data_IF_410995560379
#
_entry.id   IF_410995560379
#
_cell.length_a   1.000
_cell.length_b   1.000
_cell.length_c   1.000
_cell.angle_alpha   90.00
_cell.angle_beta   90.00
_cell.angle_gamma   90.00
#
_symmetry.space_group_name_H-M   'P 1'
#
loop_
_entity.id
_entity.type
_entity.pdbx_description
1 polymer ?
#
# COMPACT_ATOMS: atom_id res chain seq x y z
N UNK A 1 -37.67 11.98 -47.92
CA UNK A 1 -37.21 10.72 -47.16
C UNK A 1 -36.14 11.30 -46.47
N UNK A 2 -36.72 11.09 -44.74
CA UNK A 2 -35.47 11.50 -44.02
C UNK A 2 -34.69 10.72 -43.67
N UNK A 3 -33.41 11.41 -42.99
CA UNK A 3 -32.29 11.12 -42.50
C UNK A 3 -32.69 10.82 -40.80
N UNK A 4 -32.71 9.45 -40.85
CA UNK A 4 -32.83 9.01 -39.05
C UNK A 4 -31.47 8.97 -38.20
N UNK A 5 -31.39 9.94 -38.04
CA UNK A 5 -29.86 10.06 -36.96
C UNK A 5 -29.82 9.42 -35.87
N UNK A 6 -29.70 8.26 -35.72
CA UNK A 6 -29.74 7.63 -34.31
C UNK A 6 -28.73 8.41 -33.22
N UNK A 7 -29.25 8.67 -32.22
CA UNK A 7 -28.41 9.06 -31.08
C UNK A 7 -28.07 8.47 -29.97
N UNK A 8 -26.96 7.81 -30.10
CA UNK A 8 -26.54 6.71 -29.11
C UNK A 8 -26.40 7.31 -28.00
N UNK A 9 -27.55 7.32 -26.84
CA UNK A 9 -27.30 7.49 -25.36
C UNK A 9 -26.40 6.92 -24.34
N UNK A 10 -25.23 7.45 -24.30
CA UNK A 10 -24.26 6.21 -22.87
C UNK A 10 -24.99 6.99 -21.66
N UNK A 11 -25.89 5.84 -21.29
CA UNK A 11 -26.04 6.02 -19.79
C UNK A 11 -24.54 6.13 -18.79
N UNK A 12 -23.64 6.72 -18.50
CA UNK A 12 -22.22 6.94 -17.71
C UNK A 12 -23.60 6.46 -16.37
N UNK A 13 -23.72 5.41 -15.52
CA UNK A 13 -24.00 4.98 -13.90
C UNK A 13 -22.81 5.16 -13.66
N UNK A 14 -22.52 6.99 -13.18
CA UNK A 14 -21.59 7.30 -12.36
C UNK A 14 -22.51 7.72 -10.98
N UNK A 15 -23.06 6.74 -9.92
CA UNK A 15 -23.77 6.55 -9.27
C UNK A 15 -23.11 7.77 -8.19
N UNK A 16 -23.68 9.05 -8.57
CA UNK A 16 -24.07 9.81 -7.49
C UNK A 16 -24.01 9.83 -6.17
N UNK A 17 -22.79 9.92 -5.28
CA UNK A 17 -23.19 9.86 -4.05
C UNK A 17 -23.83 10.87 -3.27
N UNK A 18 -24.70 10.28 -2.14
CA UNK A 18 -25.66 10.83 -1.39
C UNK A 18 -25.05 11.59 -0.30
N UNK A 19 -25.43 12.42 0.60
CA UNK A 19 -24.83 13.06 1.72
C UNK A 19 -25.17 11.88 2.81
N UNK A 20 -25.71 10.70 2.74
CA UNK A 20 -26.18 9.75 3.55
C UNK A 20 -24.78 8.57 3.46
N UNK A 21 -23.93 8.29 2.93
CA UNK A 21 -22.99 7.20 2.19
C UNK A 21 -22.09 7.39 3.51
N UNK A 22 -21.61 6.04 3.50
CA UNK A 22 -20.38 6.02 4.39
C UNK A 22 -19.16 6.26 3.73
N UNK A 23 -18.66 7.12 4.56
CA UNK A 23 -17.27 7.60 4.11
C UNK A 23 -15.99 6.42 4.74
N UNK A 24 -14.96 5.69 3.43
CA UNK A 24 -13.90 4.83 3.90
C UNK A 24 -12.92 5.84 3.24
N UNK A 25 -11.39 5.80 4.44
CA UNK A 25 -10.65 6.13 4.51
C UNK A 25 -9.46 4.69 4.46
N UNK A 26 -9.02 4.38 3.43
CA UNK A 26 -7.77 3.79 3.34
C UNK A 26 -6.31 4.56 3.34
N UNK A 27 -5.79 4.40 4.01
CA UNK A 27 -3.93 4.73 4.00
C UNK A 27 -2.84 3.77 4.25
N UNK A 28 -1.78 4.17 3.54
CA UNK A 28 -0.67 2.73 3.48
C UNK A 28 0.38 3.12 2.74
N UNK A 29 1.37 2.08 2.83
CA UNK A 29 2.15 2.62 2.57
C UNK A 29 2.87 1.49 1.92
N UNK A 30 3.76 1.02 0.85
CA UNK A 30 4.35 -0.16 0.44
C UNK A 30 6.09 0.47 -0.05
N UNK A 31 6.80 -0.70 0.23
CA UNK A 31 7.69 -0.41 0.53
C UNK A 31 8.76 -1.23 -0.27
N UNK A 32 9.93 -1.11 -1.07
CA UNK A 32 10.80 -1.56 -1.81
C UNK A 32 12.25 -1.19 -1.65
N UNK A 33 13.39 -1.98 -1.94
CA UNK A 33 15.04 -1.84 -2.04
C UNK A 33 15.29 -1.38 -3.33
N UNK A 34 15.85 -0.99 -3.59
CA UNK A 34 16.63 -0.87 -4.85
C UNK A 34 18.32 -0.49 -4.47
N UNK A 35 18.85 -1.41 -5.44
CA UNK A 35 20.59 -1.04 -5.36
C UNK A 35 21.09 -0.19 -6.26
N UNK A 36 22.06 0.19 -5.90
CA UNK A 36 22.49 1.71 -6.87
C UNK A 36 22.18 1.75 -8.74
N UNK A 37 22.38 0.24 -9.42
CA UNK A 37 22.19 0.27 -10.21
C UNK A 37 20.51 -0.06 -11.29
N UNK A 38 19.82 0.02 -9.74
CA UNK A 38 18.54 0.16 -9.71
C UNK A 38 17.73 -1.46 -9.72
N UNK A 39 18.56 -2.42 -9.26
CA UNK A 39 17.72 -3.84 -9.01
C UNK A 39 17.08 -3.55 -7.85
N UNK A 40 15.86 -4.24 -7.84
CA UNK A 40 14.93 -4.92 -6.68
C UNK A 40 15.86 -5.48 -5.65
N UNK A 41 15.98 -5.47 -4.54
CA UNK A 41 16.66 -6.77 -3.84
C UNK A 41 15.32 -7.15 -3.39
N UNK A 42 15.64 -8.83 -3.35
CA UNK A 42 14.48 -9.66 -2.98
C UNK A 42 14.77 -9.86 -1.15
N UNK A 43 14.01 -10.87 -1.07
CA UNK A 43 13.56 -11.21 0.71
C UNK A 43 13.52 -9.87 1.98
N UNK A 44 12.72 -9.18 1.42
CA UNK A 44 12.22 -8.61 1.98
C UNK A 44 11.17 -8.59 3.62
N UNK A 45 10.59 -10.04 3.04
CA UNK A 45 9.95 -10.66 4.82
C UNK A 45 11.22 -10.86 5.50
N UNK A 46 12.32 -10.97 5.50
CA UNK A 46 12.99 -10.53 6.69
C UNK A 46 12.99 -9.45 7.36
N UNK A 47 12.54 -9.46 8.18
CA UNK A 47 12.42 -8.00 8.91
C UNK A 47 13.35 -7.98 9.91
N UNK A 48 13.68 -6.33 10.40
CA UNK A 48 14.09 -6.25 11.91
C UNK A 48 13.38 -6.68 13.56
N UNK A 49 13.93 -7.11 14.36
CA UNK A 49 13.15 -7.20 15.51
C UNK A 49 12.13 -6.23 16.08
N UNK A 50 12.90 -4.93 15.70
CA UNK A 50 12.01 -3.63 15.80
C UNK A 50 10.60 -3.76 14.55
N UNK A 51 10.64 -4.41 13.80
CA UNK A 51 9.51 -4.08 12.95
C UNK A 51 8.30 -5.46 13.05
N UNK A 52 8.43 -6.15 14.05
CA UNK A 52 7.45 -7.05 14.50
C UNK A 52 6.23 -6.28 15.27
N UNK A 53 5.67 -7.41 14.78
CA UNK A 53 3.99 -6.25 14.99
C UNK A 53 3.46 -6.86 16.50
N UNK A 54 2.39 -6.51 17.28
CA UNK A 54 2.13 -7.65 18.63
C UNK A 54 1.45 -8.76 18.17
N UNK A 55 1.39 -9.44 19.40
CA UNK A 55 0.81 -10.95 19.23
C UNK A 55 -0.42 -11.59 18.83
N UNK A 56 -1.04 -10.27 18.59
CA UNK A 56 -2.59 -10.76 18.83
C UNK A 56 -2.73 -10.44 17.27
N UNK A 57 -1.73 -9.74 16.70
CA UNK A 57 -1.66 -9.38 14.96
C UNK A 57 -2.27 -11.04 14.38
N UNK A 58 -2.95 -11.66 13.83
CA UNK A 58 -3.49 -13.15 12.88
C UNK A 58 -2.36 -13.01 11.82
N UNK A 59 -2.43 -13.99 11.75
CA UNK A 59 -1.02 -14.45 10.58
C UNK A 59 -1.70 -15.53 9.32
N UNK A 60 -1.45 -15.10 8.51
CA UNK A 60 -2.00 -16.19 7.34
C UNK A 60 -0.47 -16.70 6.72
N UNK A 61 -0.29 -17.93 6.60
CA UNK A 61 0.27 -18.55 5.48
C UNK A 61 -0.12 -19.72 5.20
N UNK A 62 -0.26 -19.58 3.61
CA UNK A 62 -0.87 -20.79 2.69
C UNK A 62 -0.61 -22.27 2.98
N UNK A 63 -1.03 -23.36 2.47
CA UNK A 63 -1.05 -24.35 3.05
C UNK A 63 0.62 -24.84 2.46
N UNK A 64 0.62 -24.77 0.98
CA UNK A 64 1.87 -24.65 0.49
C UNK A 64 3.04 -24.47 0.70
N UNK A 65 3.40 -22.98 1.72
CA UNK A 65 4.14 -22.57 1.66
C UNK A 65 4.63 -22.72 4.00
N UNK A 66 3.50 -23.05 4.14
CA UNK A 66 3.50 -22.81 5.95
C UNK A 66 4.78 -23.96 6.43
N UNK A 67 4.80 -25.08 5.59
CA UNK A 67 5.61 -25.83 5.88
C UNK A 67 6.79 -26.02 5.99
N UNK A 68 7.28 -25.54 5.29
CA UNK A 68 8.62 -25.58 4.41
C UNK A 68 9.68 -23.46 4.99
N UNK A 69 10.13 -23.70 5.94
CA UNK A 69 11.00 -22.50 6.62
C UNK A 69 11.52 -22.00 4.84
N UNK A 70 12.05 -22.17 3.99
CA UNK A 70 12.69 -21.06 2.81
C UNK A 70 11.44 -21.25 2.14
N UNK A 71 10.26 -21.18 2.11
CA UNK A 71 9.01 -20.73 1.49
C UNK A 71 8.02 -19.87 2.45
N UNK A 72 8.15 -20.14 3.45
CA UNK A 72 7.26 -18.68 4.31
C UNK A 72 7.29 -17.56 3.82
N UNK A 73 6.47 -16.99 3.87
CA UNK A 73 5.37 -15.80 2.91
C UNK A 73 5.87 -14.57 4.27
N UNK A 74 5.40 -14.86 5.84
CA UNK A 74 5.60 -14.73 7.10
C UNK A 74 7.03 -13.22 7.16
N UNK A 75 6.35 -12.15 7.61
CA UNK A 75 7.67 -10.94 8.21
C UNK A 75 8.35 -11.65 9.48
N UNK A 76 9.84 -11.87 9.32
CA UNK A 76 10.37 -12.41 10.32
C UNK A 76 11.87 -12.28 10.46
N UNK A 77 12.58 -12.03 11.14
CA UNK A 77 14.23 -11.39 11.79
C UNK A 77 14.59 -13.15 11.37
N UNK A 78 14.15 -13.57 11.71
CA UNK A 78 14.98 -15.62 12.01
C UNK A 78 14.73 -16.22 10.91
N UNK A 79 14.69 -15.29 9.87
CA UNK A 79 13.98 -16.42 8.24
C UNK A 79 15.22 -16.14 7.29
N UNK A 80 15.39 -17.28 5.98
CA UNK A 80 16.26 -16.70 4.87
C UNK A 80 15.80 -15.31 4.32
N UNK A 81 14.68 -14.99 4.38
CA UNK A 81 14.27 -13.89 3.21
C UNK A 81 13.92 -14.72 1.58
N UNK A 82 12.83 -14.23 1.00
CA UNK A 82 12.59 -15.18 -0.36
C UNK A 82 12.57 -13.97 -1.15
N UNK A 83 13.79 -14.61 -1.96
CA UNK A 83 14.29 -13.48 -3.07
C UNK A 83 13.25 -13.33 -4.09
N UNK A 84 12.35 -13.96 -4.12
CA UNK A 84 11.19 -13.43 -5.00
C UNK A 84 10.19 -12.42 -4.18
N UNK A 85 10.28 -12.12 -2.97
CA UNK A 85 9.20 -10.78 -2.18
C UNK A 85 10.41 -9.73 -2.53
N UNK A 86 9.92 -8.64 -4.04
CA UNK A 86 10.85 -7.73 -3.78
C UNK A 86 9.87 -6.40 -3.34
N UNK A 87 8.51 -6.29 -2.78
CA UNK A 87 7.98 -5.77 -2.13
C UNK A 87 6.91 -6.07 -0.84
N UNK A 88 7.21 -5.32 -0.01
CA UNK A 88 6.00 -5.39 1.39
C UNK A 88 5.19 -4.14 1.54
N UNK A 89 3.74 -4.52 1.26
CA UNK A 89 2.76 -3.73 1.72
C UNK A 89 2.25 -3.93 3.36
N UNK A 90 3.02 -2.44 3.82
CA UNK A 90 3.54 -2.06 5.27
C UNK A 90 2.32 -1.23 5.92
N UNK A 91 1.28 -1.27 6.89
CA UNK A 91 0.41 -0.81 7.58
C UNK A 91 -0.78 -0.13 6.96
N UNK A 92 -1.10 -0.43 5.75
CA UNK A 92 -2.95 -0.48 5.53
C UNK A 92 -3.68 -0.56 7.09
N UNK A 93 -4.15 0.76 6.71
CA UNK A 93 -5.20 0.70 8.03
C UNK A 93 -7.11 1.26 6.90
N UNK A 94 -8.02 1.11 7.48
CA UNK A 94 -9.49 1.28 6.84
C UNK A 94 -9.76 1.93 8.53
N UNK A 95 -10.31 2.92 8.19
CA UNK A 95 -11.07 4.17 8.98
C UNK A 95 -12.62 4.35 7.87
N UNK A 96 -13.79 4.53 9.01
CA UNK A 96 -15.06 4.02 8.82
C UNK A 96 -15.36 5.73 9.43
N UNK A 97 -15.95 6.40 8.54
CA UNK A 97 -16.36 7.75 9.00
C UNK A 97 -18.16 8.11 8.64
N UNK A 98 -19.07 7.59 9.41
CA UNK A 98 -20.22 7.23 9.88
C UNK A 98 -21.18 8.67 9.12
N UNK A 99 -22.00 8.53 8.44
CA UNK A 99 -23.20 9.67 8.15
C UNK A 99 -23.34 10.59 9.86
N UNK A 100 -23.95 12.09 9.31
CA UNK A 100 -24.25 12.53 10.16
C UNK A 100 -25.46 11.43 11.16
N UNK A 101 -25.96 11.63 12.06
CA UNK A 101 -27.14 10.53 12.78
C UNK A 101 -26.64 9.18 12.76
N UNK A 102 -25.69 8.34 12.36
CA UNK A 102 -24.72 7.53 12.48
C UNK A 102 -24.83 6.30 11.37
N UNK A 103 -24.29 4.99 11.53
CA UNK A 103 -24.19 4.09 10.48
C UNK A 103 -24.53 2.72 11.41
N UNK A 104 -25.98 2.15 11.02
CA UNK A 104 -26.83 0.82 12.02
C UNK A 104 -26.80 -0.20 11.28
N UNK A 105 -25.96 -0.43 10.01
CA UNK A 105 -26.15 -1.79 9.02
C UNK A 105 -24.55 -2.30 9.29
N UNK A 106 -24.96 -3.52 9.42
CA UNK A 106 -23.46 -4.52 9.29
C UNK A 106 -23.54 -4.29 7.42
N UNK A 107 -21.58 -4.81 7.69
CA UNK A 107 -21.20 -4.76 6.31
C UNK A 107 -19.86 -5.80 6.29
N UNK A 108 -19.69 -5.69 4.68
CA UNK A 108 -18.59 -7.12 4.71
C UNK A 108 -17.49 -5.79 3.81
N UNK A 109 -16.14 -6.51 4.62
CA UNK A 109 -15.16 -5.96 3.41
C UNK A 109 -14.52 -6.33 2.83
N UNK A 110 -13.56 -6.38 1.94
CA UNK A 110 -13.14 -7.51 0.64
C UNK A 110 -11.62 -6.49 0.46
N UNK A 111 -10.62 -6.92 0.63
CA UNK A 111 -9.20 -6.94 -0.15
C UNK A 111 -8.45 -8.03 -1.05
N UNK A 112 -7.96 -7.40 -2.13
CA UNK A 112 -7.66 -8.33 -3.07
C UNK A 112 -6.10 -8.03 -3.11
N UNK A 113 -4.70 -8.90 -3.07
CA UNK A 113 -3.44 -8.55 -3.72
C UNK A 113 -3.01 -8.69 -4.56
N UNK A 114 -3.03 -8.00 -5.93
CA UNK A 114 -2.81 -9.04 -6.89
C UNK A 114 -0.66 -8.83 -6.64
N UNK A 115 -0.40 -10.10 -7.60
CA UNK A 115 1.15 -10.16 -7.27
C UNK A 115 1.63 -10.59 -5.88
N UNK A 116 0.70 -10.31 -4.86
CA UNK A 116 0.67 -10.56 -3.71
C UNK A 116 -0.12 -11.60 -2.66
N UNK A 117 0.77 -11.06 -1.35
CA UNK A 117 -0.78 -12.16 -0.31
C UNK A 117 -0.41 -11.72 0.83
N UNK A 118 -1.69 -11.48 1.45
CA UNK A 118 -1.98 -10.29 2.79
C UNK A 118 -2.15 -11.71 3.65
N UNK A 119 -0.89 -11.27 4.54
CA UNK A 119 -0.51 -12.30 5.63
C UNK A 119 -0.71 -11.85 6.95
N UNK A 120 -0.68 -10.55 7.35
CA UNK A 120 -1.18 -9.90 8.49
C UNK A 120 -1.94 -8.91 8.51
N UNK A 121 -2.96 -9.11 9.59
CA UNK A 121 -4.44 -8.36 9.75
C UNK A 121 -4.97 -8.53 11.27
N UNK A 122 -5.56 -7.75 11.23
CA UNK A 122 -7.08 -7.63 12.54
C UNK A 122 -7.38 -6.57 12.09
N UNK A 123 -8.87 -6.67 12.84
CA UNK A 123 -9.61 -7.97 13.67
C UNK A 123 -9.46 -9.48 12.09
N UNK A 124 -9.50 -10.94 13.32
CA UNK A 124 -9.69 -11.43 12.24
C UNK A 124 -10.39 -11.76 11.08
N UNK A 125 -10.34 -12.27 10.12
CA UNK A 125 -11.11 -12.37 9.27
C UNK A 125 -10.31 -13.31 8.10
N UNK A 126 -11.50 -13.76 7.23
CA UNK A 126 -11.44 -14.87 5.88
C UNK A 126 -9.89 -14.60 5.39
N UNK A 127 -8.61 -14.93 5.28
CA UNK A 127 -7.60 -14.90 4.38
C UNK A 127 -7.44 -15.95 3.57
N UNK A 128 -7.44 -15.86 2.65
CA UNK A 128 -7.20 -16.58 1.32
C UNK A 128 -6.10 -16.49 0.07
N UNK A 129 -6.01 -17.16 -1.02
CA UNK A 129 -4.67 -16.90 -1.77
C UNK A 129 -5.23 -18.18 -3.18
N UNK A 130 -5.21 -17.51 -4.26
CA UNK A 130 -5.88 -17.72 -5.50
C UNK A 130 -4.49 -17.44 -6.48
N UNK A 131 -4.87 -18.69 -7.83
CA UNK A 131 -4.08 -17.54 -8.86
C UNK A 131 -5.40 -16.50 -9.69
N UNK A 132 -4.74 -15.61 -10.55
CA UNK A 132 -5.63 -14.53 -10.99
C UNK A 132 -6.26 -15.35 -12.48
N UNK A 133 -7.40 -16.24 -12.23
CA UNK A 133 -7.95 -16.45 -13.20
C UNK A 133 -8.47 -16.02 -14.60
N UNK A 134 -8.65 -14.84 -14.32
CA UNK A 134 -9.32 -13.59 -15.72
C UNK A 134 -7.18 -13.40 -16.99
N UNK A 135 -6.42 -13.45 -15.89
CA UNK A 135 -5.11 -13.35 -16.70
C UNK A 135 -4.74 -14.55 -17.05
N UNK A 136 -4.62 -15.51 -16.64
CA UNK A 136 -4.37 -16.79 -17.21
C UNK A 136 -5.40 -17.45 -17.65
N UNK A 137 -6.71 -17.48 -18.16
CA UNK A 137 -7.07 -18.23 -18.96
C UNK A 137 -7.10 -18.31 -20.13
N UNK A 138 -6.32 -17.37 -20.85
CA UNK A 138 -5.56 -17.95 -22.51
C UNK A 138 -4.13 -19.00 -22.02
N UNK A 139 -3.75 -18.86 -21.20
CA UNK A 139 -2.39 -19.33 -20.80
C UNK A 139 -2.58 -20.96 -19.94
N UNK A 140 -3.92 -20.93 -19.31
CA UNK A 140 -4.46 -22.45 -18.53
C UNK A 140 -4.79 -23.77 -20.07
N UNK A 141 -5.31 -22.75 -20.95
CA UNK A 141 -5.83 -23.73 -22.12
C UNK A 141 -4.47 -24.85 -22.66
N UNK A 142 -3.47 -24.49 -22.83
CA UNK A 142 -1.94 -24.42 -22.86
C UNK A 142 -1.37 -25.97 -22.06
N UNK A 143 -2.05 -25.83 -20.98
CA UNK A 143 -1.63 -26.19 -20.00
C UNK A 143 -0.52 -26.04 -19.31
N UNK A 144 -0.13 -24.54 -19.14
CA UNK A 144 1.09 -23.98 -19.21
C UNK A 144 1.83 -23.46 -17.48
N UNK A 145 0.00 -23.62 -16.79
CA UNK A 145 0.30 -22.57 -16.03
C UNK A 145 -0.91 -23.77 -14.68
N UNK A 146 -0.46 -24.27 -13.76
CA UNK A 146 -1.64 -25.08 -12.74
C UNK A 146 -2.66 -24.50 -12.25
N UNK A 147 -3.53 -25.21 -11.80
CA UNK A 147 -5.30 -24.44 -11.43
C UNK A 147 -4.46 -24.15 -9.69
N UNK A 148 -3.58 -23.94 -9.09
CA UNK A 148 -3.42 -23.50 -8.01
C UNK A 148 -2.10 -23.19 -7.95
N UNK A 149 -1.63 -22.56 -7.00
CA UNK A 149 -0.14 -21.91 -7.11
C UNK A 149 0.47 -23.06 -5.93
N UNK A 150 2.10 -23.26 -6.47
CA UNK A 150 2.73 -24.67 -6.02
C UNK A 150 3.25 -23.77 -4.61
N UNK A 151 2.95 -22.31 -4.23
CA UNK A 151 4.02 -22.19 -3.47
C UNK A 151 5.39 -21.27 -3.77
N UNK A 152 5.97 -21.64 -5.00
CA UNK A 152 7.72 -21.77 -5.55
C UNK A 152 7.65 -20.48 -5.77
N UNK A 153 7.13 -19.65 -6.49
CA UNK A 153 7.32 -18.68 -6.94
C UNK A 153 6.26 -17.63 -6.82
N UNK A 154 6.39 -16.26 -5.95
CA UNK A 154 5.43 -15.20 -5.94
C UNK A 154 5.53 -14.43 -7.03
N UNK A 155 4.21 -14.35 -7.92
CA UNK A 155 4.68 -13.84 -8.78
C UNK A 155 3.36 -12.79 -9.37
N UNK A 156 2.91 -12.11 -10.10
CA UNK A 156 2.16 -11.62 -10.89
C UNK A 156 0.82 -11.77 -10.96
N UNK A 157 0.52 -13.29 -10.92
CA UNK A 157 -0.69 -14.11 -11.12
C UNK A 157 -1.26 -14.67 -9.60
N UNK A 158 -0.30 -14.32 -8.31
CA UNK A 158 -0.84 -14.90 -7.32
C UNK A 158 -1.72 -13.89 -6.91
N UNK A 159 -3.10 -13.68 -6.53
CA UNK A 159 -3.55 -12.96 -5.60
C UNK A 159 -3.94 -13.37 -4.24
N UNK A 160 -3.66 -12.52 -3.16
CA UNK A 160 -3.62 -12.66 -1.69
C UNK A 160 -5.62 -12.64 -1.84
N UNK A 161 -6.06 -12.69 -1.03
CA UNK A 161 -7.61 -12.14 -0.33
C UNK A 161 -8.00 -12.21 0.96
N UNK A 162 -8.46 -11.50 1.53
CA UNK A 162 -8.43 -10.99 3.35
C UNK A 162 -10.47 -10.55 3.16
N UNK A 163 -10.90 -10.91 3.33
CA UNK A 163 -12.47 -10.65 3.76
C UNK A 163 -12.88 -10.77 5.49
N UNK A 164 -13.34 -9.21 5.72
CA UNK A 164 -14.35 -8.92 6.96
C UNK A 164 -15.29 -9.49 6.53
N UNK A 165 -16.25 -9.97 7.39
CA UNK A 165 -17.78 -10.33 7.52
C UNK A 165 -18.43 -9.33 8.38
N UNK A 166 -19.74 -9.04 8.11
CA UNK A 166 -20.47 -8.61 8.85
C UNK A 166 -19.60 -7.23 10.22
N UNK A 167 -18.64 -6.80 9.56
CA UNK A 167 -18.19 -5.23 10.47
C UNK A 167 -19.52 -4.67 10.53
N UNK A 168 -19.63 -4.04 12.02
CA UNK A 168 -20.16 -2.78 12.74
C UNK A 168 -19.53 -1.87 13.39
N UNK A 169 -19.90 -0.77 13.26
CA UNK A 169 -19.42 0.86 13.27
C UNK A 169 -19.89 0.91 14.79
N UNK A 170 -19.08 1.33 15.59
CA UNK A 170 -20.08 1.59 17.49
C UNK A 170 -18.75 2.70 17.35
N UNK A 171 -18.66 3.73 18.70
CA UNK A 171 -18.61 4.88 19.18
C UNK A 171 -16.94 4.59 19.93
N UNK A 172 -17.17 3.28 20.75
CA UNK A 172 -15.93 2.41 20.98
C UNK A 172 -16.40 1.34 21.07
N UNK A 173 -14.96 0.30 21.07
CA UNK A 173 -14.63 -0.91 21.09
C UNK A 173 -13.76 -1.44 22.34
N UNK A 174 -13.57 -2.55 22.80
CA UNK A 174 -12.38 -2.97 23.31
C UNK A 174 -11.23 -3.14 22.44
N UNK A 175 -10.65 -2.54 22.21
CA UNK A 175 -9.31 -2.81 21.47
C UNK A 175 -8.52 -3.72 22.36
N UNK A 176 -7.83 -4.23 21.72
CA UNK A 176 -6.51 -5.04 22.22
C UNK A 176 -5.48 -4.10 22.80
N UNK A 177 -4.88 -4.48 24.37
CA UNK A 177 -3.82 -3.79 24.96
C UNK A 177 -2.53 -3.90 23.99
N UNK A 178 -2.12 -2.67 23.92
CA UNK A 178 -0.55 -2.71 23.45
C UNK A 178 0.28 -0.98 23.77
N UNK A 179 1.51 -1.39 23.44
CA UNK A 179 2.47 -0.38 24.05
C UNK A 179 3.31 0.18 22.34
N UNK A 180 3.35 -0.81 21.48
CA UNK A 180 3.27 -0.28 20.08
C UNK A 180 3.14 0.73 19.77
N UNK A 181 4.65 1.57 19.24
CA UNK A 181 3.94 2.99 19.19
C UNK A 181 3.13 3.04 16.78
N UNK A 182 3.82 1.92 16.58
CA UNK A 182 3.29 1.32 15.14
C UNK A 182 1.51 1.29 15.12
N UNK A 183 1.19 0.54 16.33
CA UNK A 183 -0.12 -0.03 16.49
C UNK A 183 -1.01 1.43 16.92
N UNK A 184 0.07 2.30 17.87
CA UNK A 184 -1.24 3.20 18.79
C UNK A 184 -1.05 4.09 17.74
N UNK A 185 0.04 4.83 16.88
CA UNK A 185 -0.65 5.94 16.25
C UNK A 185 -1.78 6.18 15.69
N UNK A 186 -1.97 4.82 14.71
CA UNK A 186 -3.32 5.02 13.75
C UNK A 186 -4.90 5.04 14.77
N UNK A 187 -4.53 4.79 16.32
CA UNK A 187 -5.61 4.92 17.16
C UNK A 187 -6.22 6.85 17.29
N UNK A 188 -5.28 7.16 17.39
CA UNK A 188 -5.20 8.63 17.39
C UNK A 188 -5.69 9.54 16.63
N UNK A 189 -6.50 8.74 15.44
CA UNK A 189 -7.23 8.93 14.15
C UNK A 189 -9.30 8.79 15.07
N UNK A 190 -9.90 10.31 14.58
CA UNK A 190 -11.28 10.39 15.02
C UNK A 190 -12.22 9.33 13.83
N UNK A 191 -12.36 8.11 14.07
CA UNK A 191 -12.85 7.58 13.28
C UNK A 191 -14.08 6.75 13.92
N UNK A 192 -14.80 5.95 13.54
CA UNK A 192 -15.68 4.93 14.14
C UNK A 192 -14.91 3.94 14.51
N UNK A 193 -15.19 2.87 15.71
CA UNK A 193 -14.27 1.97 15.83
C UNK A 193 -15.29 0.83 15.48
N UNK A 194 -14.11 -0.17 14.60
CA UNK A 194 -14.86 -1.15 13.78
C UNK A 194 -14.95 -2.43 14.46
N UNK A 195 -16.24 -3.09 14.81
CA UNK A 195 -16.45 -4.76 15.60
C UNK A 195 -16.78 -5.69 14.86
N UNK A 196 -16.21 -7.03 14.84
CA UNK A 196 -16.26 -8.28 13.98
C UNK A 196 -16.97 -9.35 15.03
N UNK A 197 -18.29 -9.12 15.17
CA UNK A 197 -18.97 -10.25 16.22
C UNK A 197 -18.47 -11.64 16.22
N UNK A 198 -18.30 -12.42 14.83
CA UNK A 198 -18.50 -13.78 14.76
C UNK A 198 -17.01 -14.21 15.53
N UNK A 199 -16.07 -13.14 16.00
CA UNK A 199 -14.85 -13.68 16.11
C UNK A 199 -14.84 -12.72 17.53
N UNK A 200 -15.52 -11.73 17.77
CA UNK A 200 -15.45 -10.74 19.13
C UNK A 200 -14.12 -9.92 19.23
N UNK A 201 -13.85 -9.58 17.55
CA UNK A 201 -12.52 -8.22 18.06
C UNK A 201 -12.78 -7.13 17.56
N UNK A 202 -12.66 -6.18 18.11
CA UNK A 202 -12.59 -4.63 17.52
C UNK A 202 -11.41 -4.15 17.80
N UNK A 203 -11.29 -2.82 16.74
CA UNK A 203 -10.54 -1.49 16.82
C UNK A 203 -10.81 -0.81 16.19
N UNK A 204 -10.14 0.05 16.02
CA UNK A 204 -10.42 1.76 15.27
C UNK A 204 -10.11 2.00 14.23
N UNK A 205 -9.73 0.71 13.34
CA UNK A 205 -9.77 0.56 12.17
C UNK A 205 -9.07 -0.78 11.69
N UNK A 206 -9.72 -1.08 10.89
CA UNK A 206 -9.26 -2.49 10.23
C UNK A 206 -7.68 -2.55 9.51
N UNK A 207 -6.92 -3.71 10.21
CA UNK A 207 -5.87 -3.48 9.75
C UNK A 207 -5.02 -4.43 8.77
N UNK A 208 -4.53 -4.34 7.19
CA UNK A 208 -3.60 -5.77 6.58
C UNK A 208 -2.23 -5.14 6.78
N UNK A 209 -1.64 -6.17 6.38
CA UNK A 209 -0.35 -5.46 5.60
C UNK A 209 -0.08 -7.33 5.00
N UNK A 210 1.26 -6.98 3.79
CA UNK A 210 1.60 -8.01 3.04
C UNK A 210 2.33 -8.16 2.24
N UNK A 211 3.13 -9.00 1.24
CA UNK A 211 3.95 -8.94 0.73
C UNK A 211 3.46 -9.38 -0.95
N UNK A 212 4.72 -9.00 -1.55
CA UNK A 212 4.65 -9.33 -3.01
C UNK A 212 5.68 -9.43 -4.31
N UNK A 213 5.62 -10.02 -5.44
CA UNK A 213 6.71 -9.64 -6.95
C UNK A 213 6.03 -8.90 -7.21
N UNK A 214 6.23 -7.57 -7.18
CA UNK A 214 6.40 -6.35 -7.80
C UNK A 214 7.23 -5.19 -7.84
N UNK A 215 6.89 -4.86 -9.52
CA UNK A 215 8.06 -3.57 -9.54
C UNK A 215 7.77 -2.05 -8.62
N UNK A 216 8.54 -1.93 -7.73
CA UNK A 216 7.99 -0.36 -7.51
C UNK A 216 7.50 0.60 -8.76
N UNK A 217 6.73 1.15 -8.26
CA UNK A 217 5.89 2.31 -9.47
C UNK A 217 6.88 3.15 -10.41
N UNK A 218 7.70 3.58 -9.71
CA UNK A 218 9.07 4.33 -10.15
C UNK A 218 10.08 3.32 -10.09
N UNK A 219 11.35 3.67 -10.87
CA UNK A 219 12.55 2.58 -10.89
C UNK A 219 13.18 3.97 -10.58
N UNK A 220 14.99 3.71 -9.72
CA UNK A 220 15.44 4.66 -9.52
C UNK A 220 16.62 4.16 -9.77
N UNK A 221 17.87 4.36 -10.64
CA UNK A 221 19.31 4.29 -10.13
C UNK A 221 20.32 5.58 -9.87
N UNK A 222 21.01 5.51 -9.09
CA UNK A 222 22.24 6.19 -8.12
C UNK A 222 23.16 6.76 -9.74
N UNK A 223 23.85 7.76 -10.06
CA UNK A 223 24.29 8.42 -10.61
C UNK A 223 25.03 9.50 -10.34
N UNK A 224 26.40 9.64 -10.27
CA UNK A 224 26.82 10.50 -9.71
C UNK A 224 26.29 11.57 -9.79
N UNK A 225 25.96 12.19 -8.21
CA UNK A 225 25.47 12.77 -7.71
C UNK A 225 24.04 12.95 -7.68
N UNK A 226 23.58 12.10 -8.45
CA UNK A 226 21.84 12.30 -9.32
C UNK A 226 21.23 10.83 -8.47
N UNK A 227 19.86 10.88 -8.24
CA UNK A 227 19.12 9.45 -8.34
C UNK A 227 18.32 9.86 -9.58
N UNK A 228 18.35 9.31 -10.79
CA UNK A 228 17.74 8.80 -11.94
C UNK A 228 16.32 8.19 -11.33
N UNK A 229 15.02 8.87 -12.17
CA UNK A 229 14.05 8.02 -11.93
C UNK A 229 13.65 7.77 -13.39
N UNK A 230 12.26 6.67 -13.48
CA UNK A 230 11.96 5.94 -14.65
C UNK A 230 10.88 5.01 -14.75
N UNK A 231 10.16 4.98 -15.68
CA UNK A 231 8.90 4.62 -15.83
C UNK A 231 9.34 3.08 -15.23
N UNK A 232 8.29 1.90 -14.78
CA UNK A 232 8.88 0.55 -14.67
C UNK A 232 8.37 -0.08 -15.76
N UNK A 233 9.23 -1.43 -16.11
CA UNK A 233 9.43 -2.21 -17.63
C UNK A 233 8.16 -2.32 -17.66
N UNK A 234 7.10 -2.65 -17.18
CA UNK A 234 5.90 -3.39 -17.19
C UNK A 234 4.72 -2.42 -16.87
N UNK A 235 4.25 -1.83 -17.33
CA UNK A 235 2.56 -0.97 -17.39
C UNK A 235 1.03 -1.59 -17.76
N UNK A 236 1.43 -2.80 -17.82
CA UNK A 236 -0.17 -3.79 -17.75
C UNK A 236 -1.26 -3.68 -17.09
N UNK A 237 -0.91 -2.69 -15.88
CA UNK A 237 -1.90 -2.19 -15.03
C UNK A 237 -2.70 -1.14 -14.91
N UNK A 238 -1.82 -0.04 -16.27
CA UNK A 238 -2.42 0.79 -16.74
C UNK A 238 -3.05 1.11 -17.34
N UNK A 239 -4.49 1.26 -17.50
CA UNK A 239 -5.37 1.49 -18.98
C UNK A 239 -5.48 2.70 -19.42
N UNK A 240 -5.51 3.94 -18.39
CA UNK A 240 -5.43 5.34 -19.13
C UNK A 240 -4.09 5.13 -20.09
N UNK A 241 -4.19 6.22 -21.10
CA UNK A 241 -2.93 6.49 -22.11
C UNK A 241 -2.33 7.36 -20.87
N UNK A 242 -2.38 7.83 -19.83
CA UNK A 242 -1.23 8.23 -19.02
C UNK A 242 -1.90 8.67 -17.75
N UNK A 243 -0.74 8.01 -16.83
CA UNK A 243 -1.50 8.46 -15.04
C UNK A 243 -0.50 9.38 -14.83
N UNK A 244 -0.43 10.04 -13.50
CA UNK A 244 0.02 11.12 -12.72
C UNK A 244 0.21 10.36 -11.57
N UNK A 245 2.10 10.65 -11.00
CA UNK A 245 2.66 10.85 -9.79
C UNK A 245 2.37 11.94 -9.06
N UNK A 246 1.58 12.21 -8.23
CA UNK A 246 1.34 13.70 -7.83
C UNK A 246 2.51 14.36 -7.31
N UNK A 247 3.30 13.68 -6.42
CA UNK A 247 4.39 14.02 -5.99
C UNK A 247 5.57 13.45 -5.44
N UNK A 248 7.06 13.29 -5.47
CA UNK A 248 7.99 12.45 -5.12
C UNK A 248 8.71 13.18 -4.24
N UNK A 249 9.44 12.88 -3.63
CA UNK A 249 10.72 12.90 -2.67
C UNK A 249 11.92 11.98 -2.60
N UNK A 250 12.81 12.78 -2.51
CA UNK A 250 14.34 12.09 -2.13
C UNK A 250 14.81 12.78 -0.75
N UNK A 251 15.03 12.04 0.15
CA UNK A 251 15.29 12.45 1.51
C UNK A 251 16.42 11.36 2.08
N UNK A 252 17.83 11.78 2.62
CA UNK A 252 18.25 11.27 3.60
C UNK A 252 18.56 11.63 5.18
N UNK A 253 18.49 10.46 5.52
CA UNK A 253 18.46 10.50 7.33
C UNK A 253 20.31 10.24 7.79
N UNK A 254 20.56 11.09 8.52
CA UNK A 254 22.08 10.73 8.79
C UNK A 254 21.95 9.78 10.35
N UNK A 255 23.18 9.28 10.54
CA UNK A 255 23.38 8.72 12.19
C UNK A 255 23.26 9.46 13.11
N UNK A 256 23.56 10.97 12.65
CA UNK A 256 23.58 12.09 14.01
C UNK A 256 21.86 12.43 13.79
N UNK A 257 21.37 11.79 13.19
CA UNK A 257 19.70 12.79 13.18
C UNK A 257 18.99 13.71 12.01
N UNK A 258 20.28 14.24 11.10
CA UNK A 258 20.38 15.29 10.53
C UNK A 258 19.36 15.16 9.38
N UNK A 259 18.72 15.36 8.84
CA UNK A 259 17.95 15.48 7.59
C UNK A 259 17.81 16.15 6.24
N UNK A 260 18.41 15.62 5.54
CA UNK A 260 17.85 16.53 3.99
C UNK A 260 16.95 15.84 2.89
N UNK A 261 16.27 16.58 2.32
CA UNK A 261 15.18 16.38 1.52
C UNK A 261 15.07 17.36 0.40
N UNK A 262 14.47 16.75 -0.68
CA UNK A 262 14.12 17.23 -1.61
C UNK A 262 12.67 16.81 -2.29
N UNK A 263 11.77 17.61 -3.01
CA UNK A 263 10.99 17.56 -3.57
C UNK A 263 10.62 17.78 -5.08
N UNK A 264 10.48 16.90 -5.91
CA UNK A 264 10.22 16.40 -7.03
C UNK A 264 9.12 17.24 -7.58
N UNK A 265 8.60 17.45 -8.73
CA UNK A 265 7.34 18.04 -9.59
C UNK A 265 6.94 16.57 -9.84
N UNK A 266 5.36 16.73 -9.95
CA UNK A 266 4.30 15.48 -10.18
C UNK A 266 5.32 14.86 -11.46
N UNK A 267 5.06 13.45 -11.67
CA UNK A 267 5.53 12.94 -13.09
C UNK A 267 4.52 12.24 -13.76
N UNK A 268 4.66 12.19 -14.94
CA UNK A 268 3.79 11.66 -15.59
C UNK A 268 4.28 9.83 -16.59
N UNK A 269 3.59 8.98 -16.15
CA UNK A 269 3.67 7.82 -16.93
C UNK A 269 2.63 7.81 -18.06
N UNK A 270 3.39 7.08 -19.34
CA UNK A 270 2.85 7.15 -20.15
C UNK A 270 2.75 5.43 -20.41
N UNK A 271 1.27 4.67 -21.05
CA UNK A 271 1.55 3.50 -21.18
C UNK A 271 2.38 3.15 -22.47
N UNK A 272 2.37 3.67 -23.61
CA UNK A 272 3.15 3.45 -24.47
C UNK A 272 4.72 3.95 -24.81
N UNK A 273 5.13 4.25 -23.31
CA UNK A 273 6.84 4.28 -23.16
C UNK A 273 7.36 3.79 -21.82
N UNK A 274 7.10 2.51 -21.73
CA UNK A 274 7.66 1.65 -20.58
C UNK A 274 9.51 2.17 -20.25
N UNK A 275 9.76 2.20 -19.23
CA UNK A 275 10.93 2.45 -19.18
C UNK A 275 11.67 4.00 -19.11
N UNK A 276 10.38 4.81 -20.13
CA UNK A 276 10.62 6.17 -19.56
C UNK A 276 11.47 6.89 -18.96
N UNK A 277 12.49 7.55 -19.13
CA UNK A 277 13.34 8.43 -18.00
C UNK A 277 12.02 9.93 -17.51
N UNK A 278 11.83 9.82 -16.15
CA UNK A 278 10.82 10.72 -15.71
C UNK A 278 11.63 12.09 -14.74
N UNK A 279 12.82 11.76 -14.74
CA UNK A 279 13.99 12.96 -13.74
C UNK A 279 14.76 12.49 -13.58
N UNK A 280 15.61 13.61 -12.69
CA UNK A 280 16.20 13.16 -11.86
C UNK A 280 16.14 13.76 -10.95
N UNK A 281 16.80 13.35 -9.34
CA UNK A 281 16.79 13.95 -7.96
C UNK A 281 18.26 14.08 -7.89
N UNK A 282 18.28 15.49 -7.16
CA UNK A 282 20.08 15.73 -6.98
C UNK A 282 19.89 14.79 -5.37
N UNK A 283 21.23 14.60 -5.39
CA UNK A 283 21.58 14.51 -4.53
C UNK A 283 22.13 15.06 -3.50
N UNK A 284 22.33 14.50 -1.75
CA UNK A 284 22.61 15.95 -0.99
C UNK A 284 23.89 16.24 -0.80
N UNK A 285 24.50 17.47 -0.88
CA UNK A 285 25.93 17.53 -0.21
C UNK A 285 25.74 17.68 1.83
N UNK A 286 26.70 17.91 2.56
CA UNK A 286 26.82 18.47 3.38
C UNK A 286 25.88 19.57 4.03
N UNK A 287 26.03 20.67 3.63
CA UNK A 287 25.56 21.44 3.97
C UNK A 287 23.73 21.69 3.57
N UNK A 288 23.53 20.42 3.23
CA UNK A 288 21.74 19.92 2.95
C UNK A 288 20.74 19.64 4.36
N UNK A 289 21.80 18.94 4.89
CA UNK A 289 21.46 18.41 6.34
C UNK A 289 21.16 19.24 7.05
N UNK A 290 20.46 19.23 7.56
CA UNK A 290 19.47 20.38 9.11
C UNK A 290 19.61 19.97 9.94
N UNK A 291 19.33 20.09 11.23
CA UNK A 291 18.17 19.13 12.75
C UNK A 291 16.86 20.04 12.73
N UNK A 292 16.68 20.78 11.33
CA UNK A 292 15.06 21.23 11.09
C UNK A 292 14.41 20.30 10.16
N UNK A 293 15.38 19.50 8.96
CA UNK A 293 14.88 18.63 8.15
C UNK A 293 13.76 17.57 8.23
N UNK A 294 13.80 17.27 9.76
CA UNK A 294 12.65 16.60 9.99
C UNK A 294 11.32 16.81 10.07
N UNK A 295 11.41 18.29 10.68
CA UNK A 295 10.19 18.96 10.82
C UNK A 295 9.30 19.17 9.43
N UNK A 296 10.64 20.06 8.17
CA UNK A 296 10.08 20.50 7.36
C UNK A 296 9.25 19.63 5.94
N UNK A 297 10.24 17.96 6.29
CA UNK A 297 10.50 16.98 5.41
C UNK A 297 8.37 16.85 5.99
N UNK A 298 8.32 16.07 7.02
CA UNK A 298 7.04 16.08 7.74
C UNK A 298 5.72 16.73 7.48
N UNK A 299 6.35 18.46 7.52
CA UNK A 299 4.89 19.22 6.81
C UNK A 299 5.20 19.18 6.13
N UNK A 300 6.21 18.74 4.84
CA UNK A 300 5.60 18.95 3.24
C UNK A 300 4.73 17.48 2.81
N UNK A 301 5.12 16.44 3.40
CA UNK A 301 4.07 14.90 3.55
C UNK A 301 3.36 15.55 3.80
N UNK A 302 2.33 15.40 5.08
CA UNK A 302 1.53 16.11 5.38
C UNK A 302 0.53 16.71 4.81
N UNK A 303 1.19 18.03 3.90
CA UNK A 303 0.42 18.70 3.44
C UNK A 303 0.35 17.90 2.03
N UNK A 304 1.44 17.00 1.45
CA UNK A 304 0.59 16.07 0.09
C UNK A 304 -0.51 14.98 0.60
N UNK A 305 -0.22 14.51 1.56
CA UNK A 305 -1.24 13.25 2.07
C UNK A 305 -3.00 14.22 2.30
N UNK A 306 -2.68 15.83 3.15
CA UNK A 306 -3.86 16.12 2.97
C UNK A 306 -4.30 16.75 1.66
N UNK A 307 -3.71 17.14 0.79
CA UNK A 307 -4.18 17.11 -0.55
C UNK A 307 -4.57 16.14 -1.52
N UNK A 308 -4.15 15.04 -1.13
CA UNK A 308 -4.48 13.52 -1.55
C UNK A 308 -6.04 13.26 -0.80
N UNK A 309 -6.72 14.15 0.00
CA UNK A 309 -8.18 13.74 0.71
C UNK A 309 -7.89 12.90 1.95
N UNK A 310 -6.65 13.01 2.54
CA UNK A 310 -6.88 12.76 3.85
C UNK A 310 -7.07 13.78 5.23
N UNK A 311 -7.77 13.43 5.86
CA UNK A 311 -8.06 14.25 6.82
C UNK A 311 -6.36 14.41 7.85
N UNK A 312 -6.44 15.58 8.78
CA UNK A 312 -5.05 16.01 9.60
C UNK A 312 -4.98 15.05 10.54
N UNK A 313 -5.75 14.53 10.74
CA UNK A 313 -5.74 13.24 12.10
C UNK A 313 -4.94 11.64 11.15
N UNK A 314 -5.33 11.98 10.47
CA UNK A 314 -4.88 10.73 9.42
C UNK A 314 -3.47 10.76 9.04
N UNK A 315 -3.17 11.87 8.24
CA UNK A 315 -2.38 11.91 7.72
C UNK A 315 -1.04 12.26 9.04
N UNK A 316 -1.25 12.70 10.12
CA UNK A 316 -0.50 12.99 11.04
C UNK A 316 -0.30 11.36 11.56
N UNK A 317 -1.34 10.67 12.04
CA UNK A 317 -1.47 9.53 12.57
C UNK A 317 -0.23 8.43 11.50
N UNK A 318 -0.43 8.69 10.46
CA UNK A 318 0.59 7.79 9.23
C UNK A 318 1.61 8.04 9.32
N UNK A 319 2.03 9.43 9.34
CA UNK A 319 3.53 10.12 9.87
C UNK A 319 3.91 9.39 11.01
N UNK A 320 3.16 8.99 11.96
CA UNK A 320 3.49 8.65 13.51
C UNK A 320 4.27 7.50 13.82
N UNK A 321 3.27 6.56 12.50
CA UNK A 321 4.02 5.15 12.19
C UNK A 321 5.55 5.17 11.53
N UNK A 322 5.66 6.12 10.77
CA UNK A 322 6.74 6.11 9.99
C UNK A 322 8.21 6.62 11.45
N UNK A 323 7.79 7.45 12.00
CA UNK A 323 8.78 7.57 12.97
C UNK A 323 10.09 6.63 12.88
N UNK A 324 10.21 5.91 13.48
CA UNK A 324 11.27 4.89 14.10
C UNK A 324 11.94 4.39 12.88
N UNK A 325 11.03 3.80 11.68
CA UNK A 325 11.77 2.96 10.29
C UNK A 325 11.99 4.00 9.18
N UNK A 326 11.25 4.99 9.31
CA UNK A 326 11.38 6.07 8.53
C UNK A 326 12.08 7.50 8.37
N UNK A 327 12.42 8.23 9.47
CA UNK A 327 12.53 8.89 10.10
C UNK A 327 13.91 9.31 10.80
N UNK A 328 13.78 8.34 11.64
CA UNK A 328 14.91 7.98 12.49
C UNK A 328 16.51 6.75 12.19
N UNK A 329 15.87 5.93 11.08
CA UNK A 329 16.66 5.16 10.35
C UNK A 329 17.53 5.66 9.66
N UNK A 330 18.57 5.35 9.39
CA UNK A 330 19.54 6.20 8.64
C UNK A 330 19.22 5.51 7.01
N UNK A 331 19.75 6.72 6.49
CA UNK A 331 19.79 6.17 4.71
C UNK A 331 19.00 6.79 3.86
N UNK A 332 19.05 6.82 2.58
CA UNK A 332 18.47 7.79 1.40
C UNK A 332 17.19 7.03 1.25
N UNK A 333 16.12 7.55 0.92
CA UNK A 333 15.38 6.93 0.59
C UNK A 333 14.38 8.04 -0.58
N UNK A 334 13.56 7.22 -1.61
CA UNK A 334 12.75 7.97 -2.18
C UNK A 334 11.30 7.83 -1.41
N UNK A 335 10.49 9.35 -1.36
CA UNK A 335 8.87 8.90 -1.09
C UNK A 335 8.15 9.07 -2.79
N UNK A 336 6.87 8.79 -2.83
CA UNK A 336 6.22 9.18 -3.69
C UNK A 336 4.37 8.85 -3.34
N UNK A 337 3.82 9.88 -4.10
CA UNK A 337 2.36 9.43 -3.32
C UNK A 337 1.79 8.21 -4.71
N UNK A 338 1.07 7.29 -4.39
CA UNK A 338 1.20 5.91 -5.44
C UNK A 338 -0.34 6.46 -6.08
N UNK A 339 -0.72 6.46 -7.71
CA UNK A 339 -1.42 6.92 -8.09
C UNK A 339 -2.90 5.77 -8.10
N UNK A 340 -4.22 6.51 -7.82
CA UNK A 340 -5.40 5.50 -7.68
C UNK A 340 -5.35 4.60 -8.70
N UNK A 341 -5.42 4.78 -10.01
CA UNK A 341 -5.26 3.52 -10.74
C UNK A 341 -4.36 2.23 -10.43
N UNK A 342 -3.07 2.58 -10.03
CA UNK A 342 -2.77 1.35 -9.51
C UNK A 342 -3.31 0.98 -8.38
N UNK A 343 -3.75 1.69 -7.19
CA UNK A 343 -3.69 0.92 -6.19
C UNK A 343 -5.14 0.40 -6.36
N UNK A 344 -5.92 0.78 -7.14
CA UNK A 344 -7.34 -0.58 -7.71
C UNK A 344 -6.96 -1.21 -8.50
N UNK A 345 -6.02 -1.06 -9.30
CA UNK A 345 -5.40 -2.31 -9.93
C UNK A 345 -4.82 -3.93 -8.81
N UNK A 346 -4.00 -3.28 -8.58
CA UNK A 346 -3.21 -4.21 -7.29
C UNK A 346 -3.68 -4.66 -5.89
N UNK A 347 -4.53 -3.71 -5.37
CA UNK A 347 -5.30 -3.51 -3.86
C UNK A 347 -6.72 -3.25 -4.40
N UNK A 348 -7.59 -3.98 -5.06
CA UNK A 348 -9.23 -4.21 -5.01
C UNK A 348 -9.68 -3.81 -3.71
N UNK A 349 -10.74 -2.97 -3.21
CA UNK A 349 -10.83 -2.71 -2.21
C UNK A 349 -12.52 -2.74 -2.09
N UNK A 350 -13.42 -3.35 -1.56
CA UNK A 350 -14.99 -4.14 -1.96
C UNK A 350 -15.44 -2.88 -0.58
N UNK A 351 -16.50 -2.79 -0.42
CA UNK A 351 -17.66 -2.35 0.95
C UNK A 351 -18.38 -2.97 0.40
N UNK A 352 -19.42 -3.68 1.22
CA UNK A 352 -20.85 -4.58 0.75
C UNK A 352 -21.65 -3.22 0.81
N UNK A 353 -21.66 -2.00 0.61
CA UNK A 353 -22.48 -0.99 1.51
C UNK A 353 -22.26 0.11 0.16
N UNK A 354 -23.09 1.39 -0.18
CA UNK A 354 -22.61 2.67 -0.44
C UNK A 354 -21.39 3.08 0.31
N UNK A 355 -20.46 3.69 -0.56
CA UNK A 355 -19.14 4.33 0.54
C UNK A 355 -18.78 5.20 -0.30
N UNK A 356 -18.42 6.13 0.17
CA UNK A 356 -17.26 7.18 -0.51
C UNK A 356 -15.81 6.84 -0.39
N UNK A 357 -15.32 6.21 -1.03
CA UNK A 357 -13.97 5.23 -0.55
C UNK A 357 -13.12 6.16 -1.21
N UNK A 358 -11.94 6.80 -0.05
CA UNK A 358 -10.42 7.84 -0.39
C UNK A 358 -9.63 6.76 0.04
N UNK A 359 -8.59 6.66 -0.99
CA UNK A 359 -7.39 5.71 -0.87
C UNK A 359 -5.85 6.40 -1.11
N UNK A 360 -4.97 6.63 -0.05
CA UNK A 360 -3.98 7.53 -0.11
C UNK A 360 -2.92 6.12 0.19
N UNK A 361 -2.32 5.40 -0.57
CA UNK A 361 -0.88 4.84 -0.45
C UNK A 361 0.54 5.63 -0.96
N UNK A 362 1.13 5.81 0.04
CA UNK A 362 2.97 6.03 -0.43
C UNK A 362 3.85 5.59 -0.49
N UNK A 363 4.83 5.49 -1.92
CA UNK A 363 5.54 4.76 -1.81
C UNK A 363 6.69 4.74 -1.18
N UNK A 364 7.79 3.83 -0.62
CA UNK A 364 8.90 3.95 0.04
C UNK A 364 9.96 3.15 -0.72
N UNK A 365 10.93 3.50 -1.31
CA UNK A 365 12.44 3.17 -1.91
C UNK A 365 13.09 2.83 -1.24
N UNK A 366 13.74 1.87 -0.27
CA UNK A 366 15.30 2.42 0.12
C UNK A 366 16.10 2.28 -0.67
N UNK A 367 17.27 3.13 -0.84
CA UNK A 367 18.47 2.74 -1.88
C UNK A 367 19.88 2.28 -1.02
N UNK A 368 20.03 1.22 -1.32
CA UNK A 368 21.09 0.18 -1.10
C UNK A 368 22.29 1.13 -1.66
N UNK A 369 23.17 1.69 -0.91
CA UNK A 369 24.58 2.01 -1.63
C UNK A 369 25.48 1.06 -1.67
#
# INVERSE_FOLDING_TARGET
MSKTTWLTLVLNFAGFASAQDLVVHEWGTITTVHAADGKAAGGLNKIDESELLPAFVHRFEPETTRFDPVKKLIKAPRIPGRPDITMRLETPVIYFHPPAGGFKKSFDVAVRFRGGVINEFYPDADASIALDDERIADKTVVGAIPRQWDGNVLNNYVVGGLAWKGVTLHDTVVAPLTNDPVWLAPREVQAASVFVAAVGEGERYLFYRGVAHLDALVQTKTTGGNVKVSAPALLTWLDAATVTIPKIWLADVREDGAIAFREGAALTLQKGKPGAALGNLKRFSNADHTPDGLKQLRASLKKSLINQGLFADEAEAMLNTWKASYFEKPGLRVFYIVPREWIDYFLPLEVSVPARVNRVIVGRIDLAE
#
